data_IF_769427974015
#
_entry.id   IF_769427974015
#
_cell.length_a   1.000
_cell.length_b   1.000
_cell.length_c   1.000
_cell.angle_alpha   90.00
_cell.angle_beta   90.00
_cell.angle_gamma   90.00
#
_symmetry.space_group_name_H-M   'P 1'
#
loop_
_entity.id
_entity.type
_entity.pdbx_description
1 polymer ?
#
# COMPACT_ATOMS: atom_id res chain seq x y z
N UNK A 1 -8.50 -13.91 -26.30
CA UNK A 1 -7.97 -13.62 -24.70
C UNK A 1 -9.10 -13.81 -23.86
N UNK A 2 -8.36 -13.65 -22.65
CA UNK A 2 -9.03 -14.41 -21.09
C UNK A 2 -10.01 -13.19 -20.47
N UNK A 3 -11.36 -13.60 -20.27
CA UNK A 3 -12.13 -12.42 -19.74
C UNK A 3 -11.35 -11.80 -18.48
N UNK A 4 -10.63 -12.53 -18.03
CA UNK A 4 -10.07 -12.22 -16.58
C UNK A 4 -9.09 -10.40 -17.04
N UNK A 5 -8.09 -10.63 -17.97
CA UNK A 5 -7.50 -9.72 -18.51
C UNK A 5 -7.46 -8.76 -19.06
N UNK A 6 -9.04 -8.79 -19.54
CA UNK A 6 -9.79 -7.35 -20.26
C UNK A 6 -10.14 -6.62 -19.04
N UNK A 7 -10.81 -7.65 -17.90
CA UNK A 7 -11.51 -6.80 -16.53
C UNK A 7 -10.26 -6.32 -15.68
N UNK A 8 -9.09 -6.97 -15.66
CA UNK A 8 -7.99 -6.29 -14.99
C UNK A 8 -7.67 -4.79 -15.99
N UNK A 9 -7.63 -5.15 -17.27
CA UNK A 9 -7.37 -3.68 -17.73
C UNK A 9 -7.70 -2.73 -18.09
N UNK A 10 -9.53 -3.12 -18.20
CA UNK A 10 -10.19 -2.00 -17.88
C UNK A 10 -10.34 -1.12 -16.63
N UNK A 11 -10.17 -2.17 -15.72
CA UNK A 11 -10.45 -1.40 -14.16
C UNK A 11 -9.13 -0.51 -14.10
N UNK A 12 -7.92 -1.28 -14.19
CA UNK A 12 -6.59 -0.12 -14.83
C UNK A 12 -7.07 0.93 -15.14
N UNK A 13 -7.39 1.13 -16.44
CA UNK A 13 -7.45 2.11 -17.72
C UNK A 13 -8.56 3.53 -16.23
N UNK A 14 -9.69 2.52 -15.76
CA UNK A 14 -10.37 3.28 -15.00
C UNK A 14 -9.93 3.99 -14.04
N UNK A 15 -9.11 4.01 -12.93
CA UNK A 15 -8.41 3.59 -12.25
C UNK A 15 -7.12 4.65 -12.25
N UNK A 16 -6.57 4.98 -13.49
CA UNK A 16 -6.05 5.65 -13.60
C UNK A 16 -6.34 7.02 -14.33
N UNK A 17 -7.79 7.01 -15.05
CA UNK A 17 -8.67 8.14 -15.29
C UNK A 17 -8.49 8.89 -14.34
N UNK A 18 -9.32 8.18 -12.89
CA UNK A 18 -9.67 8.58 -11.77
C UNK A 18 -8.77 9.94 -11.12
N UNK A 19 -9.30 11.20 -10.85
CA UNK A 19 -8.44 12.15 -9.70
C UNK A 19 -7.85 11.66 -8.54
N UNK A 20 -9.02 10.85 -7.71
CA UNK A 20 -8.13 10.40 -6.80
C UNK A 20 -7.12 8.94 -6.79
N UNK A 21 -7.08 8.25 -8.02
CA UNK A 21 -5.91 7.31 -7.71
C UNK A 21 -4.87 8.57 -8.14
N UNK A 22 -4.89 9.33 -8.76
CA UNK A 22 -3.14 10.64 -8.88
C UNK A 22 -3.18 11.20 -7.93
N UNK A 23 -4.80 11.95 -7.04
CA UNK A 23 -3.93 12.45 -5.92
C UNK A 23 -3.26 11.68 -4.98
N UNK A 24 -3.99 10.00 -4.42
CA UNK A 24 -3.27 8.97 -3.89
C UNK A 24 -1.67 9.19 -4.79
N UNK A 25 -1.40 8.97 -5.83
CA UNK A 25 0.15 8.42 -6.04
C UNK A 25 1.12 10.07 -5.65
N UNK A 26 0.38 11.19 -6.03
CA UNK A 26 0.72 12.53 -6.12
C UNK A 26 0.92 13.04 -4.39
N UNK A 27 0.20 12.47 -3.32
CA UNK A 27 0.58 12.51 -1.99
C UNK A 27 1.62 11.58 -1.48
N UNK A 28 1.39 10.01 -1.96
CA UNK A 28 2.78 9.58 -1.61
C UNK A 28 4.01 9.96 -2.49
N UNK A 29 4.09 10.25 -3.66
CA UNK A 29 5.47 10.85 -4.23
C UNK A 29 5.75 12.72 -3.83
N UNK A 30 4.99 13.07 -3.07
CA UNK A 30 4.77 14.23 -2.88
C UNK A 30 6.02 14.16 -1.13
N UNK A 31 5.17 13.22 -0.40
CA UNK A 31 5.91 12.85 1.33
C UNK A 31 7.27 12.67 0.98
N UNK A 32 6.88 11.35 -0.16
CA UNK A 32 8.62 10.38 -0.50
C UNK A 32 9.46 11.30 -0.93
N UNK A 33 9.32 12.31 -1.32
CA UNK A 33 10.14 13.73 -2.26
C UNK A 33 10.32 14.83 -1.19
N UNK A 34 9.49 14.51 -0.38
CA UNK A 34 9.54 15.58 0.76
C UNK A 34 10.67 14.71 2.20
N UNK A 35 10.39 13.18 2.14
CA UNK A 35 11.40 12.82 2.91
C UNK A 35 12.63 12.56 2.46
N UNK A 36 12.94 12.74 1.32
CA UNK A 36 14.13 12.14 0.55
C UNK A 36 14.82 13.89 0.73
N UNK A 37 14.12 15.02 0.93
CA UNK A 37 14.77 16.29 0.57
C UNK A 37 15.38 16.64 2.32
N UNK A 38 14.46 16.33 3.26
CA UNK A 38 14.64 16.46 4.53
C UNK A 38 16.00 15.47 5.11
N UNK A 39 16.25 14.34 4.71
CA UNK A 39 16.82 12.91 4.47
C UNK A 39 18.36 13.39 4.08
N UNK A 40 18.54 14.00 2.80
CA UNK A 40 19.50 14.42 2.70
C UNK A 40 19.93 15.90 3.25
N UNK A 41 19.33 16.30 4.01
CA UNK A 41 20.25 16.97 5.03
C UNK A 41 21.25 16.53 5.94
N UNK A 42 22.59 16.72 5.86
CA UNK A 42 23.86 16.73 6.93
C UNK A 42 23.47 16.72 7.83
N UNK A 43 22.74 15.61 8.52
CA UNK A 43 22.62 15.39 10.24
C UNK A 43 23.77 15.08 10.95
N UNK A 44 24.79 16.01 11.14
CA UNK A 44 25.69 15.79 12.16
C UNK A 44 26.37 14.18 12.19
N UNK A 45 27.73 14.22 12.45
CA UNK A 45 28.10 13.21 13.28
C UNK A 45 27.71 11.64 13.26
N UNK A 46 26.53 11.30 12.86
CA UNK A 46 26.12 10.06 12.96
C UNK A 46 26.75 9.32 11.47
N UNK A 47 27.41 8.13 11.85
CA UNK A 47 28.17 7.61 10.59
C UNK A 47 26.46 6.90 9.83
N UNK A 48 25.39 7.38 9.65
CA UNK A 48 24.40 6.37 9.40
C UNK A 48 24.46 6.98 7.63
N UNK A 49 24.70 6.19 6.47
CA UNK A 49 24.64 6.22 5.20
C UNK A 49 23.00 7.21 4.77
N UNK A 50 22.88 8.45 4.61
CA UNK A 50 21.58 9.31 3.66
C UNK A 50 20.56 8.71 3.44
N UNK A 51 21.21 7.63 2.71
CA UNK A 51 20.48 5.98 1.77
C UNK A 51 19.87 5.64 2.92
N UNK A 52 20.26 4.65 4.08
CA UNK A 52 19.56 4.12 4.82
C UNK A 52 18.36 4.61 6.25
N UNK A 53 18.34 6.58 6.43
CA UNK A 53 17.44 7.49 6.54
C UNK A 53 16.56 7.11 6.18
N UNK A 54 16.80 7.77 4.57
CA UNK A 54 15.60 7.77 3.86
C UNK A 54 14.97 6.31 3.19
N UNK A 55 15.36 4.90 3.39
CA UNK A 55 14.56 3.44 3.08
C UNK A 55 13.95 3.56 4.40
N UNK A 56 14.64 3.78 5.55
CA UNK A 56 13.57 3.71 7.26
C UNK A 56 12.55 4.84 7.19
N UNK A 57 12.88 5.45 6.60
CA UNK A 57 11.48 6.75 6.48
C UNK A 57 10.58 6.28 5.98
N UNK A 58 11.01 5.72 4.99
CA UNK A 58 10.14 5.48 3.61
C UNK A 58 9.23 4.33 4.04
N UNK A 59 10.12 3.53 4.55
CA UNK A 59 9.13 1.93 4.87
C UNK A 59 7.93 2.25 6.26
N UNK A 60 8.50 3.47 7.46
CA UNK A 60 7.54 4.00 8.27
C UNK A 60 6.51 4.62 7.72
N UNK A 61 6.41 5.10 6.82
CA UNK A 61 5.32 6.05 5.47
C UNK A 61 4.93 5.26 5.47
N UNK A 62 5.44 4.19 4.53
CA UNK A 62 4.89 2.95 4.21
C UNK A 62 3.79 1.95 4.26
N UNK A 63 4.40 1.58 5.88
CA UNK A 63 3.41 1.26 7.04
C UNK A 63 2.14 1.79 7.48
N UNK A 64 2.47 3.22 7.31
CA UNK A 64 0.87 3.99 7.71
C UNK A 64 -0.42 4.27 6.22
N UNK A 65 0.44 4.56 5.39
CA UNK A 65 -0.28 5.06 4.33
C UNK A 65 -0.24 3.96 3.02
N UNK A 66 0.12 3.26 3.08
CA UNK A 66 -0.16 1.81 2.18
C UNK A 66 -1.16 1.03 2.26
N UNK A 67 -1.86 0.87 3.69
CA UNK A 67 -2.97 0.30 3.96
C UNK A 67 -4.33 0.98 3.81
N UNK A 68 -3.98 1.91 4.03
CA UNK A 68 -5.01 3.05 4.34
C UNK A 68 -5.66 3.25 3.00
N UNK A 69 -5.04 3.79 2.04
CA UNK A 69 -4.81 3.54 0.21
C UNK A 69 -5.42 2.22 -0.35
N UNK A 70 -4.97 1.34 0.34
CA UNK A 70 -5.57 -0.12 0.05
C UNK A 70 -6.96 -0.71 0.17
N UNK A 71 -6.85 0.19 1.41
CA UNK A 71 -8.39 -0.38 2.04
C UNK A 71 -9.55 0.60 1.33
N UNK A 72 -9.28 2.19 0.88
CA UNK A 72 -9.70 2.79 0.63
C UNK A 72 -9.82 3.21 -0.82
N UNK A 73 -9.05 2.08 -1.89
CA UNK A 73 -9.64 1.88 -2.87
C UNK A 73 -10.41 0.64 -2.82
N UNK A 74 -10.40 -0.37 -2.40
CA UNK A 74 -10.73 -1.77 -2.21
C UNK A 74 -12.55 -1.83 -1.53
N UNK A 75 -12.95 -0.72 -0.51
CA UNK A 75 -14.18 -0.94 0.53
C UNK A 75 -15.08 -0.73 -0.74
N UNK A 76 -15.51 0.05 -1.88
CA UNK A 76 -16.29 0.73 -2.58
C UNK A 76 -16.20 -0.67 -4.19
N UNK A 77 -15.10 -1.51 -3.99
CA UNK A 77 -14.95 -2.26 -4.99
C UNK A 77 -16.47 -2.94 -5.32
N UNK A 78 -16.66 -3.47 -4.54
CA UNK A 78 -17.56 -4.72 -4.73
C UNK A 78 -19.62 -3.91 -4.32
N UNK A 79 -19.70 -2.82 -3.21
CA UNK A 79 -20.09 -2.29 -2.54
C UNK A 79 -20.97 -1.49 -3.46
N UNK A 80 -19.96 -0.51 -4.10
CA UNK A 80 -20.11 0.50 -4.93
C UNK A 80 -21.13 -0.11 -6.36
N UNK A 81 -20.48 -1.02 -6.66
CA UNK A 81 -21.09 -1.64 -8.48
C UNK A 81 -22.88 -2.34 -7.73
N UNK A 82 -22.81 -2.81 -6.65
CA UNK A 82 -23.79 -3.18 -6.04
C UNK A 82 -25.33 -2.25 -5.77
N UNK A 83 -24.81 -1.11 -5.70
CA UNK A 83 -25.55 -0.05 -5.63
C UNK A 83 -26.17 0.80 -6.97
N UNK A 84 -25.19 0.84 -7.60
CA UNK A 84 -25.29 0.95 -9.04
C UNK A 84 -25.94 0.29 -10.02
N UNK A 85 -25.95 -1.18 -9.43
CA UNK A 85 -27.25 -2.38 -10.54
C UNK A 85 -26.00 -2.57 -11.31
N UNK A 86 -24.80 -2.08 -11.87
CA UNK A 86 -23.62 -2.88 -12.68
C UNK A 86 -23.47 -4.11 -12.63
N UNK A 87 -23.19 -4.39 -11.24
CA UNK A 87 -22.65 -5.98 -10.66
C UNK A 87 -24.30 -6.90 -11.57
N UNK A 88 -25.61 -6.83 -11.52
CA UNK A 88 -26.52 -7.44 -12.25
C UNK A 88 -26.34 -7.34 -13.63
N UNK A 89 -25.41 -6.22 -14.56
CA UNK A 89 -25.49 -6.57 -15.38
C UNK A 89 -24.26 -7.01 -16.08
N UNK A 90 -22.89 -7.18 -15.31
CA UNK A 90 -21.99 -8.42 -15.40
C UNK A 90 -22.27 -9.71 -15.37
N UNK A 91 -23.17 -10.00 -14.40
CA UNK A 91 -24.08 -11.48 -14.11
C UNK A 91 -24.57 -11.99 -15.52
N UNK A 92 -25.24 -11.21 -16.16
CA UNK A 92 -26.06 -11.63 -17.28
C UNK A 92 -25.34 -11.92 -18.18
N UNK A 93 -24.16 -11.25 -18.59
CA UNK A 93 -22.69 -12.19 -19.14
C UNK A 93 -22.38 -13.48 -18.93
N UNK A 94 -21.62 -14.55 -19.49
CA UNK A 94 -21.37 -15.72 -19.34
C UNK A 94 -20.25 -15.32 -18.94
N UNK A 95 -20.00 -14.97 -17.60
CA UNK A 95 -18.71 -14.76 -16.92
C UNK A 95 -18.78 -15.33 -15.42
N UNK A 96 -17.60 -15.90 -15.23
CA UNK A 96 -17.63 -16.60 -14.11
C UNK A 96 -17.51 -15.53 -12.61
N UNK A 97 -18.21 -15.96 -11.82
CA UNK A 97 -18.67 -14.76 -10.10
C UNK A 97 -16.52 -14.73 -9.99
N UNK A 98 -16.02 -15.49 -10.07
CA UNK A 98 -14.43 -15.87 -9.51
C UNK A 98 -13.73 -15.04 -10.24
N UNK A 99 -14.05 -14.54 -11.68
CA UNK A 99 -13.37 -14.15 -12.60
C UNK A 99 -13.28 -12.78 -12.54
N UNK A 100 -14.44 -12.46 -12.19
CA UNK A 100 -14.97 -10.86 -11.94
C UNK A 100 -14.39 -10.33 -10.10
N UNK A 101 -14.24 -11.07 -9.24
CA UNK A 101 -13.65 -10.86 -8.18
C UNK A 101 -12.32 -10.76 -8.49
N UNK A 102 -11.55 -11.56 -8.90
CA UNK A 102 -10.24 -11.62 -9.43
C UNK A 102 -9.76 -10.83 -9.90
N UNK A 103 -10.27 -10.27 -11.04
CA UNK A 103 -10.37 -9.48 -11.83
C UNK A 103 -10.08 -7.88 -11.62
N UNK A 104 -11.00 -7.41 -10.78
CA UNK A 104 -10.98 -6.68 -9.71
C UNK A 104 -10.11 -6.47 -8.52
N UNK A 105 -9.29 -7.81 -7.74
CA UNK A 105 -8.63 -7.96 -6.98
C UNK A 105 -7.08 -7.31 -7.80
N UNK A 106 -6.95 -7.89 -8.98
CA UNK A 106 -6.05 -7.81 -9.65
C UNK A 106 -5.71 -6.31 -10.14
N UNK A 107 -6.61 -5.70 -10.83
CA UNK A 107 -6.92 -4.10 -11.30
C UNK A 107 -6.16 -3.38 -9.70
N UNK A 108 -6.90 -3.70 -8.17
CA UNK A 108 -6.53 -2.82 -7.52
C UNK A 108 -5.10 -3.34 -6.82
N UNK A 109 -3.98 -4.46 -6.69
CA UNK A 109 -3.55 -4.48 -6.86
C UNK A 109 -2.02 -3.93 -8.04
N UNK A 110 -2.53 -4.00 -9.07
CA UNK A 110 -1.48 -3.74 -10.00
C UNK A 110 -1.44 -2.22 -10.30
N UNK A 111 -3.06 -1.12 -9.93
CA UNK A 111 -2.96 -0.05 -9.60
C UNK A 111 -2.29 0.71 -8.57
N UNK A 112 -1.85 -0.03 -7.04
CA UNK A 112 -1.22 0.49 -5.87
C UNK A 112 0.04 -0.14 -6.26
N UNK A 113 0.65 -0.75 -6.68
CA UNK A 113 2.17 -1.00 -7.33
C UNK A 113 2.61 0.03 -8.39
N UNK A 114 1.83 -0.18 -9.74
CA UNK A 114 1.78 1.46 -10.06
C UNK A 114 2.31 2.80 -9.16
N UNK A 115 1.25 2.64 -8.13
CA UNK A 115 1.38 4.20 -7.75
C UNK A 115 2.32 4.17 -6.92
N UNK A 116 2.94 3.15 -6.20
CA UNK A 116 4.29 2.77 -5.48
C UNK A 116 5.47 2.56 -6.03
N UNK A 117 5.48 2.34 -7.01
CA UNK A 117 6.39 2.03 -7.79
C UNK A 117 6.68 3.45 -8.44
N UNK A 118 5.77 4.05 -8.80
CA UNK A 118 5.97 5.77 -9.38
C UNK A 118 6.07 6.72 -8.31
N UNK A 119 5.64 6.45 -6.98
CA UNK A 119 5.62 7.35 -5.49
C UNK A 119 7.35 7.17 -5.54
N UNK A 120 8.08 6.23 -5.47
CA UNK A 120 8.94 5.50 -4.86
C UNK A 120 10.27 5.33 -6.07
N UNK A 121 9.83 5.24 -7.06
CA UNK A 121 10.61 5.57 -8.32
C UNK A 121 10.94 7.13 -8.63
N UNK A 122 10.17 7.72 -8.67
CA UNK A 122 10.73 9.37 -8.32
C UNK A 122 11.63 9.62 -7.24
N UNK A 123 11.35 9.07 -6.10
CA UNK A 123 12.03 9.50 -5.11
C UNK A 123 13.65 8.85 -5.15
N UNK A 124 13.68 7.44 -5.60
CA UNK A 124 14.59 7.19 -6.27
C UNK A 124 15.62 7.89 -7.11
N UNK A 125 15.18 7.91 -8.39
CA UNK A 125 15.38 9.10 -9.54
C UNK A 125 16.31 10.49 -8.32
N UNK A 126 15.47 11.02 -7.60
CA UNK A 126 16.44 12.14 -7.04
C UNK A 126 17.49 11.75 -6.22
N UNK A 127 17.57 10.40 -5.64
CA UNK A 127 18.67 10.02 -5.02
C UNK A 127 19.71 9.89 -5.50
N UNK A 128 19.52 9.07 -7.31
CA UNK A 128 20.59 8.77 -8.07
C UNK A 128 21.34 9.94 -8.60
N UNK A 129 20.71 11.44 -9.02
CA UNK A 129 21.15 12.48 -9.20
C UNK A 129 21.81 13.27 -8.02
N UNK A 130 21.55 13.16 -6.77
CA UNK A 130 22.56 13.92 -5.97
C UNK A 130 23.49 13.01 -5.64
N UNK A 131 23.42 11.99 -5.14
CA UNK A 131 24.26 11.47 -4.43
C UNK A 131 25.42 10.34 -4.46
N UNK A 132 24.89 10.47 -6.35
CA UNK A 132 25.74 8.90 -7.31
C UNK A 132 25.36 7.61 -6.50
N UNK A 133 25.23 6.99 -7.28
CA UNK A 133 25.33 5.25 -7.40
C UNK A 133 25.86 4.78 -6.82
N UNK A 134 25.06 4.78 -5.05
CA UNK A 134 25.79 3.44 -4.32
C UNK A 134 25.54 2.05 -4.86
N UNK A 135 26.06 1.22 -5.19
CA UNK A 135 25.16 -0.08 -5.88
C UNK A 135 24.68 -1.30 -4.58
N UNK A 136 25.10 -0.74 -3.78
CA UNK A 136 24.31 -1.77 -2.59
C UNK A 136 22.91 -1.23 -2.03
N UNK A 137 22.48 0.19 -2.68
CA UNK A 137 21.40 0.46 -2.25
C UNK A 137 20.13 0.09 -2.91
N UNK A 138 20.11 -0.52 -4.10
CA UNK A 138 19.75 -0.64 -5.36
C UNK A 138 18.70 -2.55 -5.08
N UNK A 139 19.29 -3.34 -4.08
CA UNK A 139 18.66 -4.73 -3.58
C UNK A 139 17.52 -3.76 -2.39
N UNK A 140 18.17 -3.28 -1.14
CA UNK A 140 17.14 -2.58 -0.53
C UNK A 140 16.24 -2.16 -0.92
N UNK A 141 16.22 -1.04 -2.14
CA UNK A 141 14.83 -0.47 -2.29
C UNK A 141 13.94 -1.41 -3.30
N UNK A 142 14.20 -2.46 -4.36
CA UNK A 142 13.80 -3.26 -4.65
C UNK A 142 12.81 -4.44 -3.80
N UNK A 143 13.51 -4.69 -2.55
CA UNK A 143 12.46 -5.43 -1.92
C UNK A 143 11.60 -4.31 -1.21
N UNK A 144 11.97 -3.02 -0.65
CA UNK A 144 10.99 -2.06 -0.13
C UNK A 144 9.99 -2.08 -1.22
N UNK A 145 9.79 -1.48 -2.20
CA UNK A 145 8.99 -1.91 -3.08
C UNK A 145 8.07 -2.89 -3.45
N UNK A 146 9.06 -4.22 -3.31
CA UNK A 146 8.36 -5.58 -3.14
C UNK A 146 7.05 -6.06 -2.42
N UNK A 147 7.85 -5.89 -1.19
CA UNK A 147 7.32 -5.67 0.45
C UNK A 147 5.97 -4.88 0.80
N UNK A 148 6.38 -3.54 0.00
CA UNK A 148 4.82 -2.25 0.00
C UNK A 148 3.92 -3.00 -1.04
N UNK A 149 4.03 -3.43 -1.76
CA UNK A 149 3.28 -3.76 -2.98
C UNK A 149 2.37 -5.09 -2.20
N UNK A 150 3.10 -6.03 -1.68
CA UNK A 150 2.95 -7.40 -1.16
C UNK A 150 2.11 -6.78 0.13
N UNK A 151 2.06 -6.02 0.72
CA UNK A 151 1.27 -5.72 2.35
C UNK A 151 0.10 -4.67 1.77
N UNK A 152 0.50 -3.68 0.91
CA UNK A 152 -0.96 -3.50 0.03
C UNK A 152 -1.55 -4.22 -0.41
N UNK A 153 -1.51 -5.66 -1.37
CA UNK A 153 -2.28 -7.06 -1.72
C UNK A 153 -3.30 -7.20 -0.60
N UNK A 154 -2.30 -7.23 0.51
CA UNK A 154 -2.99 -8.10 1.73
C UNK A 154 -4.23 -7.89 2.43
N UNK A 155 -3.79 -6.17 2.80
CA UNK A 155 -5.28 -4.95 2.95
C UNK A 155 -6.54 -4.80 1.96
N UNK A 156 -5.80 -4.76 0.49
CA UNK A 156 -6.97 -5.23 -0.96
C UNK A 156 -7.60 -6.16 -0.76
N UNK A 157 -7.24 -7.74 -0.06
CA UNK A 157 -7.28 -8.39 0.01
C UNK A 157 -8.50 -8.51 1.20
N UNK A 158 -8.51 -7.97 1.93
CA UNK A 158 -9.38 -7.71 3.58
C UNK A 158 -10.28 -6.31 3.19
N UNK A 159 -9.89 -5.79 2.21
CA UNK A 159 -11.06 -4.42 2.53
C UNK A 159 -11.95 -5.37 1.28
N UNK A 160 -11.60 -6.23 0.26
CA UNK A 160 -12.53 -6.56 -0.51
C UNK A 160 -13.49 -7.19 -0.17
N UNK A 161 -12.88 -8.59 0.91
CA UNK A 161 -13.78 -9.39 1.68
C UNK A 161 -14.73 -8.80 2.42
N UNK A 162 -14.49 -7.77 2.95
CA UNK A 162 -15.09 -6.48 3.89
C UNK A 162 -16.68 -5.99 3.10
N UNK A 163 -15.88 -5.55 1.96
CA UNK A 163 -16.58 -5.22 0.71
C UNK A 163 -17.89 -6.36 -0.06
N UNK A 164 -17.60 -7.48 0.37
CA UNK A 164 -18.25 -8.64 -0.33
C UNK A 164 -19.36 -8.85 0.98
N UNK A 165 -18.94 -8.48 2.33
CA UNK A 165 -19.76 -8.76 3.10
C UNK A 165 -20.86 -8.07 4.03
N UNK A 166 -20.49 -6.82 3.55
CA UNK A 166 -20.99 -5.41 3.70
C UNK A 166 -22.21 -4.96 2.52
N UNK A 167 -22.97 -4.70 2.95
CA UNK A 167 -24.38 -4.32 1.53
C UNK A 167 -24.43 -3.18 1.62
N UNK A 168 -24.34 -2.23 2.86
CA UNK A 168 -24.25 -0.44 2.98
C UNK A 168 -22.77 -0.03 2.47
N UNK A 169 -22.82 1.22 1.81
CA UNK A 169 -21.23 2.02 1.40
C UNK A 169 -21.06 2.40 2.24
N UNK A 170 -21.79 3.05 3.44
CA UNK A 170 -21.26 3.82 4.52
C UNK A 170 -20.34 2.84 5.26
N UNK A 171 -21.45 1.89 5.70
CA UNK A 171 -21.13 0.80 6.66
C UNK A 171 -19.47 0.28 6.34
N UNK A 172 -19.44 -0.22 4.53
CA UNK A 172 -18.17 -1.11 4.38
C UNK A 172 -17.09 0.29 4.39
N UNK A 173 -17.01 1.57 4.61
CA UNK A 173 -16.18 2.67 4.80
C UNK A 173 -15.79 2.45 6.04
N UNK A 174 -16.87 2.28 7.10
CA UNK A 174 -16.49 2.73 8.51
C UNK A 174 -15.44 0.96 8.70
N UNK A 175 -16.38 -0.08 8.37
CA UNK A 175 -15.55 -0.94 8.36
C UNK A 175 -14.16 -0.98 8.32
N UNK A 176 -13.55 -0.61 6.96
CA UNK A 176 -12.36 -0.38 6.76
C UNK A 176 -11.63 0.50 7.40
N UNK A 177 -12.02 1.86 7.82
CA UNK A 177 -11.13 2.63 8.79
C UNK A 177 -11.13 2.10 9.85
N UNK A 178 -11.88 1.05 10.70
CA UNK A 178 -11.84 0.44 11.64
C UNK A 178 -10.90 -0.62 11.91
N UNK A 179 -10.88 -1.31 11.03
CA UNK A 179 -9.78 -2.34 10.23
C UNK A 179 -8.43 -1.88 10.15
N UNK A 180 -8.06 -0.83 9.26
CA UNK A 180 -6.66 -0.14 9.57
C UNK A 180 -6.55 0.37 10.71
N UNK A 181 -7.57 1.17 11.62
CA UNK A 181 -7.06 1.20 13.46
C UNK A 181 -6.50 0.34 14.28
N UNK A 182 -7.47 -1.15 13.69
CA UNK A 182 -6.82 -2.05 14.43
C UNK A 182 -5.88 -2.74 13.83
N UNK A 183 -5.76 -2.73 13.12
CA UNK A 183 -4.64 -3.57 12.29
C UNK A 183 -2.96 -2.39 12.36
N UNK A 184 -3.26 -1.44 12.13
CA UNK A 184 -1.74 -0.83 12.36
C UNK A 184 -1.58 -0.36 13.31
N UNK A 185 -2.41 0.72 13.38
CA UNK A 185 -2.11 1.43 14.85
C UNK A 185 -2.66 0.74 16.31
N UNK A 186 -3.18 0.35 16.58
CA UNK A 186 -3.59 -0.79 17.89
C UNK A 186 -2.63 -1.63 18.13
N UNK A 187 -2.48 -2.55 16.84
CA UNK A 187 -1.25 -3.50 17.12
C UNK A 187 0.21 -2.93 17.35
N UNK A 188 0.80 -2.04 16.48
CA UNK A 188 2.10 -1.57 17.00
C UNK A 188 1.81 -0.65 17.99
N UNK A 189 1.07 -0.05 18.62
CA UNK A 189 0.94 0.62 20.14
C UNK A 189 0.46 -1.04 20.82
N UNK A 190 0.05 -1.97 21.01
CA UNK A 190 0.68 -2.94 21.87
C UNK A 190 1.67 -4.41 21.71
N UNK A 191 1.95 -3.80 20.60
CA UNK A 191 3.69 -4.48 20.53
C UNK A 191 4.05 -4.01 21.25
N UNK A 192 4.37 -2.52 20.59
CA UNK A 192 5.54 -1.55 21.47
C UNK A 192 5.21 -1.34 23.51
N UNK A 193 3.80 -1.73 23.24
CA UNK A 193 3.38 -1.68 24.95
C UNK A 193 3.72 -2.80 25.62
N UNK A 194 3.49 -3.94 25.19
CA UNK A 194 4.13 -5.25 26.05
C UNK A 194 5.92 -5.41 25.95
N UNK A 195 6.43 -4.21 24.84
CA UNK A 195 7.58 -4.35 24.46
C UNK A 195 8.66 -3.46 25.77
N UNK A 196 7.78 -2.64 25.79
CA UNK A 196 8.16 -1.66 26.96
C UNK A 196 8.01 -2.48 28.52
N UNK A 197 6.70 -3.34 28.45
CA UNK A 197 6.06 -4.03 30.27
C UNK A 197 7.11 -4.90 30.15
N UNK A 198 7.97 -5.80 29.69
CA UNK A 198 8.86 -6.61 29.69
C UNK A 198 10.44 -6.75 29.44
N UNK A 199 10.76 -5.32 29.66
CA UNK A 199 11.82 -3.77 29.95
C UNK A 199 13.20 -4.49 29.42
N UNK A 200 13.17 -5.96 28.37
CA UNK A 200 14.19 -6.20 27.56
C UNK A 200 14.51 -7.60 28.31
N UNK A 201 13.76 -8.43 29.00
CA UNK A 201 14.46 -9.45 29.60
C UNK A 201 14.12 -10.71 28.72
N UNK A 202 13.07 -11.18 28.03
CA UNK A 202 12.75 -11.99 27.11
C UNK A 202 12.99 -11.81 25.70
N UNK A 203 12.52 -10.75 25.18
CA UNK A 203 12.63 -10.63 24.26
C UNK A 203 13.91 -9.89 23.76
N UNK A 204 14.24 -10.20 22.69
CA UNK A 204 15.50 -9.94 22.19
C UNK A 204 15.67 -9.30 21.30
N UNK A 205 15.86 -8.20 21.00
CA UNK A 205 16.16 -7.06 20.12
C UNK A 205 16.14 -7.85 18.02
N UNK A 206 17.14 -8.77 18.45
CA UNK A 206 17.10 -9.48 17.42
C UNK A 206 16.02 -10.81 16.63
N UNK A 207 15.51 -10.90 17.44
CA UNK A 207 13.86 -11.71 16.81
C UNK A 207 13.10 -10.73 15.80
N UNK A 208 13.18 -9.14 15.70
CA UNK A 208 12.14 -8.18 15.65
C UNK A 208 12.33 -7.94 13.38
N UNK A 209 13.88 -8.12 13.83
CA UNK A 209 14.66 -7.59 12.65
C UNK A 209 14.01 -8.76 11.46
N UNK A 210 13.66 -9.84 11.74
CA UNK A 210 12.93 -10.50 10.87
C UNK A 210 11.46 -10.41 10.35
N UNK A 211 10.75 -9.41 11.16
CA UNK A 211 9.45 -9.43 11.22
C UNK A 211 8.99 -8.29 10.38
N UNK A 212 9.73 -7.08 10.62
CA UNK A 212 9.80 -5.55 9.66
C UNK A 212 10.42 -5.75 8.64
#
# INVERSE_FOLDING_TARGET
MTPLLTITGWELRIGLRNRWVVATTLVLAALALSLVLLGSAPTGTVGASPITVVVVSLASLTIFLVPLIALLLSFDAIVGEAERGTLLLLLAYPVARWQVVLGKFLGHVLMLALATALGYGAAAAVLYVGEGADAGAWPAFALLIGTSVLLGAVFVALGSLVSIIVRERATAAGVAVALWLVLVLLYDAALLGLLVADQGQTISAGSLIFCF
#
